data_IF_212188034187
#
_entry.id   IF_212188034187
#
_cell.length_a   1.000
_cell.length_b   1.000
_cell.length_c   1.000
_cell.angle_alpha   90.00
_cell.angle_beta   90.00
_cell.angle_gamma   90.00
#
_symmetry.space_group_name_H-M   'P 1'
#
loop_
_entity.id
_entity.type
_entity.pdbx_description
1 polymer ?
#
# COMPACT_ATOMS: atom_id res chain seq x y z
N UNK A 1 8.59 -28.70 12.66
CA UNK A 1 7.63 -27.98 13.42
C UNK A 1 7.40 -26.33 13.03
N UNK A 2 6.71 -26.67 11.61
CA UNK A 2 6.70 -25.04 11.25
C UNK A 2 5.69 -24.25 12.48
N UNK A 3 6.58 -23.02 13.03
CA UNK A 3 5.90 -22.29 13.85
C UNK A 3 4.72 -20.86 13.40
N UNK A 4 3.41 -21.25 13.15
CA UNK A 4 2.54 -20.64 12.67
C UNK A 4 2.36 -19.20 13.62
N UNK A 5 3.62 -18.18 12.30
CA UNK A 5 3.94 -16.99 12.64
C UNK A 5 2.55 -16.01 12.94
N UNK A 6 2.14 -15.87 14.44
CA UNK A 6 1.13 -15.46 14.89
C UNK A 6 0.58 -14.26 13.97
N UNK A 7 -0.49 -13.79 12.83
CA UNK A 7 -0.50 -12.76 12.32
C UNK A 7 -0.85 -11.46 13.15
N UNK A 8 0.58 -10.46 12.94
CA UNK A 8 0.49 -9.08 13.59
C UNK A 8 -0.89 -8.27 13.74
N UNK A 9 -1.39 -8.17 15.10
CA UNK A 9 -2.67 -7.26 15.04
C UNK A 9 -1.84 -5.64 15.51
N UNK A 10 -2.24 -4.90 14.90
CA UNK A 10 -2.40 -3.35 14.69
C UNK A 10 -3.31 -2.75 15.46
N UNK A 11 -3.39 -2.26 16.50
CA UNK A 11 -3.85 -1.31 17.36
C UNK A 11 -4.79 -0.10 16.76
N UNK A 12 -6.26 0.31 17.40
CA UNK A 12 -6.34 1.75 17.06
C UNK A 12 -5.67 3.11 16.79
N UNK A 13 -4.45 2.96 17.44
CA UNK A 13 -4.08 4.40 17.24
C UNK A 13 -2.95 4.30 16.27
N UNK A 14 -1.81 2.79 15.83
CA UNK A 14 -1.06 3.07 14.83
C UNK A 14 -2.11 2.75 13.24
N UNK A 15 -3.65 1.87 13.70
CA UNK A 15 -4.63 2.28 12.39
C UNK A 15 -4.29 3.13 12.04
N UNK A 16 -4.79 4.72 12.84
CA UNK A 16 -5.43 5.96 12.69
C UNK A 16 -3.57 6.31 11.82
N UNK A 17 -2.84 6.53 12.89
CA UNK A 17 -1.48 7.04 12.25
C UNK A 17 -1.45 6.48 10.87
N UNK A 18 -1.95 5.26 10.22
CA UNK A 18 -1.76 5.05 8.87
C UNK A 18 -2.45 5.14 8.13
N UNK A 19 -3.63 5.34 8.31
CA UNK A 19 -4.42 6.19 7.73
C UNK A 19 -4.64 7.72 7.35
N UNK A 20 -3.73 8.50 8.86
CA UNK A 20 -3.77 9.59 8.57
C UNK A 20 -1.98 10.26 7.51
N UNK A 21 -1.38 9.38 7.80
CA UNK A 21 -0.27 9.21 6.87
C UNK A 21 -0.41 8.86 5.59
N UNK A 22 -1.21 7.75 4.95
CA UNK A 22 -2.06 8.20 3.55
C UNK A 22 -2.84 9.08 3.11
N UNK A 23 -3.52 9.84 4.17
CA UNK A 23 -4.23 11.22 3.88
C UNK A 23 -3.33 11.98 3.70
N UNK A 24 -2.63 12.55 4.30
CA UNK A 24 -1.29 13.26 3.78
C UNK A 24 -0.28 13.03 3.24
N UNK A 25 -0.03 11.71 2.93
CA UNK A 25 0.26 11.58 1.26
C UNK A 25 -0.15 11.97 -0.06
N UNK A 26 -1.53 11.48 0.25
CA UNK A 26 -2.53 11.94 -0.91
C UNK A 26 -2.51 13.55 -1.23
N UNK A 27 -2.58 14.00 -0.14
CA UNK A 27 -2.60 15.54 -0.15
C UNK A 27 -1.54 16.08 -0.59
N UNK A 28 -0.36 16.09 -0.64
CA UNK A 28 0.68 16.46 -0.63
C UNK A 28 1.00 16.19 -2.75
N UNK A 29 0.59 15.14 -3.03
CA UNK A 29 0.66 14.82 -4.43
C UNK A 29 -0.66 15.03 -5.12
N UNK A 30 -2.05 15.83 -4.32
CA UNK A 30 -2.40 16.48 -5.39
C UNK A 30 -4.07 14.98 -5.75
N UNK A 31 -3.55 14.32 -5.05
CA UNK A 31 -4.24 12.52 -5.38
C UNK A 31 -5.79 12.04 -4.62
N UNK A 32 -6.99 12.45 -5.57
CA UNK A 32 -8.18 12.31 -5.06
C UNK A 32 -8.28 10.88 -5.44
N UNK A 33 -8.77 9.54 -4.23
CA UNK A 33 -8.80 8.80 -4.36
C UNK A 33 -10.32 7.82 -3.59
N UNK A 34 -10.58 6.83 -4.15
CA UNK A 34 -11.67 6.01 -3.51
C UNK A 34 -11.78 5.05 -3.28
N UNK A 35 -12.23 3.75 -2.74
CA UNK A 35 -12.17 2.19 -2.71
C UNK A 35 -13.71 1.96 -3.28
N UNK A 36 -13.69 0.69 -4.14
CA UNK A 36 -14.80 0.43 -5.47
C UNK A 36 -14.82 -1.09 -5.45
N UNK A 37 -15.75 -1.68 -4.89
CA UNK A 37 -16.55 -2.90 -4.65
C UNK A 37 -16.68 -4.02 -6.96
N UNK A 38 -16.22 -2.71 -7.70
CA UNK A 38 -16.41 -3.18 -8.97
C UNK A 38 -15.01 -3.03 -9.36
N UNK A 39 -14.01 -2.75 -8.83
CA UNK A 39 -12.87 -2.89 -9.50
C UNK A 39 -12.20 -4.27 -9.47
N UNK A 40 -11.57 -4.70 -10.69
CA UNK A 40 -10.71 -6.30 -10.86
C UNK A 40 -9.87 -6.64 -9.97
N UNK A 41 -9.62 -7.45 -9.33
CA UNK A 41 -8.69 -7.50 -8.90
C UNK A 41 -6.92 -7.81 -9.67
N UNK A 42 -6.40 -6.35 -9.74
CA UNK A 42 -5.27 -6.04 -9.95
C UNK A 42 -4.28 -5.48 -9.34
N UNK A 43 -3.03 -6.27 -10.02
CA UNK A 43 -1.69 -6.64 -9.38
C UNK A 43 -1.10 -5.19 -8.66
N UNK A 44 -0.41 -4.72 -7.48
CA UNK A 44 0.05 -3.09 -7.04
C UNK A 44 0.75 -2.23 -8.69
N UNK A 45 1.24 -3.34 -9.20
CA UNK A 45 1.50 -3.16 -10.87
C UNK A 45 0.86 -2.28 -11.47
N UNK A 46 -0.24 -3.01 -11.81
CA UNK A 46 -1.14 -2.39 -12.85
C UNK A 46 -1.89 -0.89 -11.99
N UNK A 47 -2.22 -1.11 -10.65
CA UNK A 47 -2.66 0.08 -10.13
C UNK A 47 -1.66 1.07 -9.93
N UNK A 48 -0.15 1.21 -10.34
CA UNK A 48 0.59 2.04 -10.23
C UNK A 48 0.40 2.86 -11.70
N UNK A 49 -0.07 2.00 -12.25
CA UNK A 49 0.13 2.37 -14.02
C UNK A 49 -1.19 3.57 -14.34
N UNK A 50 -2.43 3.13 -13.23
CA UNK A 50 -3.79 3.53 -13.65
C UNK A 50 -3.47 4.57 -12.58
N UNK A 51 -2.62 4.67 -11.69
CA UNK A 51 -1.82 5.66 -9.98
C UNK A 51 -2.02 6.93 -11.48
N UNK A 52 -0.98 6.42 -11.56
CA UNK A 52 -0.25 7.88 -12.85
C UNK A 52 -1.02 8.24 -13.76
N UNK A 53 -2.02 7.31 -14.54
CA UNK A 53 -2.88 8.19 -15.76
C UNK A 53 -4.26 8.86 -14.84
N UNK A 54 -4.77 8.50 -13.68
CA UNK A 54 -5.97 9.59 -12.73
C UNK A 54 -5.03 10.31 -12.39
N UNK A 55 -3.29 10.55 -12.22
CA UNK A 55 -3.01 11.97 -11.89
C UNK A 55 -2.86 12.67 -13.16
N UNK A 56 -2.59 12.37 -13.81
CA UNK A 56 -2.39 12.99 -15.51
C UNK A 56 -3.15 13.55 -15.28
N UNK A 57 -4.74 13.09 -15.54
CA UNK A 57 -5.83 13.15 -16.41
C UNK A 57 -6.66 14.11 -14.96
N UNK A 58 -6.27 14.45 -13.80
CA UNK A 58 -7.02 15.05 -12.12
C UNK A 58 -7.93 13.82 -12.27
N UNK A 59 -8.03 12.89 -12.24
CA UNK A 59 -8.97 11.69 -12.07
C UNK A 59 -8.77 11.02 -10.46
N UNK A 60 -10.52 10.78 -9.94
CA UNK A 60 -10.13 10.09 -8.72
C UNK A 60 -9.62 8.50 -9.16
N UNK A 61 -8.42 8.39 -8.62
CA UNK A 61 -7.63 7.00 -7.95
C UNK A 61 -8.66 5.78 -6.86
N UNK A 62 -9.11 4.81 -8.20
CA UNK A 62 -9.79 4.13 -7.42
C UNK A 62 -8.93 2.38 -6.63
N UNK A 63 -9.24 2.49 -5.38
CA UNK A 63 -8.33 1.47 -4.63
C UNK A 63 -9.14 0.34 -4.32
N UNK A 64 -9.14 -0.99 -5.38
CA UNK A 64 -10.30 -2.32 -5.38
C UNK A 64 -10.23 -2.85 -3.81
N UNK A 65 -11.37 -3.19 -3.55
CA UNK A 65 -12.13 -3.25 -1.82
C UNK A 65 -10.94 -4.69 -1.89
N UNK A 66 -10.71 -5.80 -2.70
CA UNK A 66 -10.08 -6.92 -2.18
C UNK A 66 -8.36 -6.49 -1.63
N UNK A 67 -8.36 -5.42 -2.20
CA UNK A 67 -6.64 -4.85 -1.20
C UNK A 67 -6.36 -4.66 0.05
N UNK A 68 -7.66 -4.63 0.99
CA UNK A 68 -8.03 -4.44 2.23
C UNK A 68 -6.95 -5.86 2.63
N UNK A 69 -6.95 -7.14 1.98
CA UNK A 69 -6.52 -8.33 2.26
C UNK A 69 -5.28 -9.08 2.04
N UNK A 70 -4.46 -7.52 1.31
CA UNK A 70 -3.33 -7.31 0.81
C UNK A 70 -2.24 -8.33 1.70
N UNK A 71 -2.16 -7.69 2.89
CA UNK A 71 -1.21 -7.99 3.46
C UNK A 71 -1.72 -8.82 4.57
N UNK A 72 -0.97 -9.86 5.43
CA UNK A 72 -0.78 -10.58 6.29
C UNK A 72 -1.09 -10.18 7.70
N UNK A 73 -1.92 -8.83 7.94
CA UNK A 73 -2.11 -8.33 8.79
C UNK A 73 -3.14 -7.81 9.22
N UNK A 74 -3.81 -7.89 10.63
CA UNK A 74 -4.83 -7.58 11.17
C UNK A 74 -4.96 -6.31 12.16
N UNK A 75 -6.12 -5.29 12.06
CA UNK A 75 -6.02 -3.99 12.64
C UNK A 75 -7.65 -4.19 13.41
N UNK A 76 -7.48 -3.42 14.31
CA UNK A 76 -8.66 -2.51 14.95
C UNK A 76 -9.53 -1.85 14.08
N UNK A 77 -8.84 -1.19 13.00
CA UNK A 77 -9.95 -0.48 11.97
C UNK A 77 -9.00 -0.92 10.69
N UNK A 78 -10.55 -1.94 9.77
CA UNK A 78 -10.73 -2.41 9.04
C UNK A 78 -9.59 -2.10 7.62
N UNK A 79 -10.31 -0.20 7.94
CA UNK A 79 -9.93 0.69 6.40
C UNK A 79 -8.53 0.42 6.18
N UNK A 80 -7.53 0.86 7.23
CA UNK A 80 -6.18 0.44 7.58
C UNK A 80 -5.77 -0.02 6.25
N UNK A 81 -6.33 -1.22 5.67
CA UNK A 81 -5.56 -2.12 4.54
C UNK A 81 -5.74 -1.38 3.33
N UNK A 82 -6.66 -0.20 3.42
CA UNK A 82 -6.73 0.28 2.22
C UNK A 82 -5.55 2.06 2.13
N UNK A 83 -5.25 2.12 3.47
CA UNK A 83 -4.46 2.96 3.03
C UNK A 83 -3.12 2.41 3.01
N UNK A 84 -2.98 1.53 3.44
CA UNK A 84 -1.32 0.58 3.29
C UNK A 84 -0.94 0.21 1.84
N UNK A 85 -2.63 -0.19 0.95
CA UNK A 85 -2.44 -0.53 -0.55
C UNK A 85 -2.07 0.87 -1.03
N UNK A 86 -2.85 2.00 -1.12
CA UNK A 86 -2.67 3.22 -1.48
C UNK A 86 -1.05 3.53 -1.19
N UNK A 87 -0.21 3.26 -0.11
CA UNK A 87 0.68 3.70 -0.05
C UNK A 87 2.17 3.41 -0.84
N UNK A 88 1.58 1.25 -0.85
CA UNK A 88 2.12 0.44 -1.60
C UNK A 88 1.87 1.08 -2.97
N UNK A 89 0.93 1.15 -3.66
CA UNK A 89 1.14 1.28 -4.83
C UNK A 89 1.59 2.96 -5.18
N UNK A 90 0.96 3.67 -5.02
CA UNK A 90 2.23 4.99 -4.80
C UNK A 90 3.89 4.90 -4.82
N UNK A 91 4.31 4.13 -3.91
CA UNK A 91 5.48 3.51 -3.57
C UNK A 91 6.36 2.84 -5.26
N UNK A 92 5.22 1.86 -5.85
CA UNK A 92 5.59 1.40 -6.94
C UNK A 92 5.30 1.99 -8.35
N UNK A 93 4.96 3.15 -8.23
CA UNK A 93 4.46 4.49 -9.59
C UNK A 93 5.94 4.76 -8.74
N UNK A 94 6.67 5.37 -7.63
CA UNK A 94 6.94 5.99 -7.83
C UNK A 94 8.71 5.84 -8.06
N UNK A 95 8.65 4.35 -7.37
CA UNK A 95 10.08 3.29 -7.98
C UNK A 95 10.26 3.62 -9.92
N UNK A 96 9.45 3.65 -10.51
CA UNK A 96 8.94 3.54 -11.99
C UNK A 96 9.31 4.46 -13.23
N UNK A 97 10.27 5.53 -12.21
CA UNK A 97 10.64 6.88 -13.06
C UNK A 97 11.53 6.43 -14.30
N UNK A 98 10.82 6.87 -15.21
CA UNK A 98 11.32 6.67 -16.69
C UNK A 98 12.89 7.00 -17.27
N UNK A 99 13.96 6.56 -16.38
CA UNK A 99 15.16 6.44 -16.77
C UNK A 99 15.83 5.13 -16.21
N UNK A 100 15.69 3.88 -17.69
CA UNK A 100 16.00 2.64 -17.53
C UNK A 100 17.14 2.53 -17.25
N UNK A 101 17.70 2.41 -16.00
CA UNK A 101 19.40 1.77 -15.50
C UNK A 101 19.05 2.03 -14.15
N UNK A 102 18.75 2.15 -13.37
CA UNK A 102 18.02 2.31 -11.96
C UNK A 102 17.23 0.99 -11.63
N UNK A 103 18.10 0.24 -10.79
CA UNK A 103 17.39 -1.07 -9.97
C UNK A 103 16.08 -0.72 -9.62
N UNK A 104 15.07 -1.66 -10.07
CA UNK A 104 13.45 -1.61 -9.35
C UNK A 104 13.63 -0.52 -8.11
N UNK A 105 13.93 0.68 -8.06
CA UNK A 105 14.08 1.09 -6.80
C UNK A 105 12.63 0.65 -5.61
N UNK A 106 13.34 -0.01 -4.80
CA UNK A 106 12.86 -0.74 -3.83
C UNK A 106 11.66 -0.01 -2.98
N UNK A 107 10.10 -0.36 -3.95
CA UNK A 107 9.34 -0.12 -3.59
C UNK A 107 8.72 -0.12 -1.74
N UNK A 108 8.97 -1.21 -1.32
CA UNK A 108 9.39 -1.34 -0.20
C UNK A 108 10.36 -0.31 0.44
N UNK A 109 11.47 -0.15 0.06
CA UNK A 109 12.44 1.09 0.58
C UNK A 109 11.64 2.45 0.18
N UNK A 110 10.86 2.86 -0.55
CA UNK A 110 10.27 4.15 -1.00
C UNK A 110 8.81 3.90 0.66
N UNK A 111 8.29 2.97 0.30
CA UNK A 111 7.16 3.21 1.40
C UNK A 111 7.48 3.28 2.75
N UNK A 112 8.61 2.80 3.04
CA UNK A 112 9.27 2.43 4.22
C UNK A 112 10.06 3.99 4.79
N UNK A 113 10.10 5.01 3.87
CA UNK A 113 11.02 6.46 3.77
C UNK A 113 9.53 6.69 4.21
N UNK A 114 8.25 6.77 3.44
CA UNK A 114 7.48 7.77 3.52
C UNK A 114 6.68 7.58 4.98
N UNK A 115 6.78 6.51 5.38
CA UNK A 115 5.87 5.99 6.57
C UNK A 115 7.07 6.62 7.76
N UNK A 116 8.27 6.64 7.88
CA UNK A 116 8.90 6.97 8.88
C UNK A 116 8.78 8.33 9.17
N UNK A 117 8.09 9.21 8.17
CA UNK A 117 8.40 10.45 7.99
C UNK A 117 6.77 10.84 8.29
N UNK A 118 5.99 10.12 7.99
CA UNK A 118 4.17 10.43 7.94
C UNK A 118 4.08 9.80 9.70
N UNK A 119 4.60 8.93 9.95
CA UNK A 119 3.60 8.22 11.06
C UNK A 119 4.52 8.80 12.61
N UNK A 120 3.83 9.15 13.40
CA UNK A 120 4.49 9.78 14.65
C UNK A 120 5.15 8.71 15.45
N UNK A 121 6.25 8.65 16.29
CA UNK A 121 6.94 7.91 16.92
C UNK A 121 6.29 6.68 17.88
N UNK A 122 5.27 6.69 18.29
CA UNK A 122 4.27 6.14 18.93
C UNK A 122 4.04 4.98 17.90
N UNK A 123 4.01 4.97 16.72
CA UNK A 123 3.30 4.09 15.51
C UNK A 123 4.71 3.63 14.97
N UNK A 124 5.76 4.07 15.12
CA UNK A 124 7.08 3.19 14.49
C UNK A 124 7.28 1.61 15.16
N UNK A 125 6.74 1.36 16.17
CA UNK A 125 6.58 -0.25 16.40
C UNK A 125 5.95 -1.10 15.19
N UNK A 126 5.10 -0.59 14.52
CA UNK A 126 4.23 -1.18 13.50
C UNK A 126 5.39 -1.15 12.03
N UNK A 127 5.85 -0.52 11.97
CA UNK A 127 7.21 -0.46 11.02
C UNK A 127 7.73 -1.71 10.60
N UNK A 128 8.12 -2.13 11.05
CA UNK A 128 8.92 -3.89 10.68
C UNK A 128 8.12 -4.62 10.39
N UNK A 129 6.56 -4.82 11.02
CA UNK A 129 5.52 -5.83 10.76
C UNK A 129 5.28 -5.00 9.06
N UNK A 130 4.70 -4.03 8.76
CA UNK A 130 4.54 -3.38 7.31
C UNK A 130 5.79 -3.60 6.09
N UNK A 131 6.78 -3.23 6.58
CA UNK A 131 8.02 -3.85 5.60
C UNK A 131 7.49 -5.05 5.49
N UNK A 132 7.86 -6.35 5.99
CA UNK A 132 7.58 -7.46 6.38
C UNK A 132 6.54 -7.98 5.08
N UNK A 133 5.00 -7.09 5.76
CA UNK A 133 4.19 -7.46 4.61
C UNK A 133 4.17 -6.72 3.16
N UNK A 134 5.06 -5.41 3.19
CA UNK A 134 4.80 -5.45 1.65
C UNK A 134 6.22 -6.09 1.11
N UNK A 135 7.43 -6.44 1.50
CA UNK A 135 8.03 -7.19 1.24
C UNK A 135 7.69 -8.61 0.33
N UNK A 136 6.30 -8.95 1.30
CA UNK A 136 5.96 -10.68 0.90
C UNK A 136 4.95 -10.20 -0.35
N UNK A 137 4.51 -8.93 -0.98
CA UNK A 137 3.61 -8.82 -2.11
C UNK A 137 4.93 -8.64 -3.24
N UNK A 138 4.69 -9.20 -4.21
CA UNK A 138 5.41 -9.66 -5.29
C UNK A 138 5.07 -8.59 -6.68
N UNK A 139 5.52 -7.50 -6.57
CA UNK A 139 5.26 -6.36 -7.71
C UNK A 139 4.97 -6.97 -8.87
N UNK A 140 5.35 -8.39 -9.55
CA UNK A 140 5.07 -9.06 -10.25
C UNK A 140 4.24 -10.02 -10.65
N UNK A 141 3.77 -10.29 -9.96
CA UNK A 141 2.61 -11.57 -10.21
C UNK A 141 1.92 -10.79 -10.13
N UNK A 142 0.65 -11.46 -11.38
CA UNK A 142 -0.90 -11.04 -11.72
C UNK A 142 -1.48 -11.93 -10.21
N UNK A 143 -2.52 -11.17 -9.65
CA UNK A 143 -3.52 -12.02 -8.66
C UNK A 143 -3.70 -12.95 -9.07
N UNK A 144 -3.84 -13.81 -9.52
CA UNK A 144 -4.44 -15.29 -9.75
C UNK A 144 -5.10 -15.62 -8.73
N UNK A 145 -6.44 -14.77 -8.63
CA UNK A 145 -8.00 -15.64 -7.93
C UNK A 145 -8.26 -16.81 -8.57
N UNK A 146 -8.06 -17.50 -8.10
CA UNK A 146 -8.80 -18.46 -8.16
C UNK A 146 -9.46 -18.81 -7.52
N UNK A 147 -10.84 -18.49 -7.96
CA UNK A 147 -12.48 -18.94 -7.63
C UNK A 147 -12.46 -20.04 -7.75
N UNK A 148 -12.69 -20.47 -6.51
CA UNK A 148 -12.87 -22.08 -6.29
C UNK A 148 -14.10 -21.90 -5.23
#
# INVERSE_FOLDING_TARGET
MKLLRRRRHLNRSECRAIIEAAATLASMFHLTWRVADNASGQSPAALAASLAEARREDRTFVVPEDSRCWFDLSFDIPDTGYALALILVWSVAAGRTTDGAAANGDHVSVAMWHLRHLLPRSAHRALADIEEAFARIDSSAPTDVRVG
#
